data_IF_304977779531
#
_entry.id   IF_304977779531
#
_cell.length_a   1.000
_cell.length_b   1.000
_cell.length_c   1.000
_cell.angle_alpha   90.00
_cell.angle_beta   90.00
_cell.angle_gamma   90.00
#
_symmetry.space_group_name_H-M   'P 1'
#
loop_
_entity.id
_entity.type
_entity.pdbx_description
1 polymer ?
#
# COMPACT_ATOMS: atom_id res chain seq x y z
N UNK A 1 81.66 16.57 29.69
CA UNK A 1 80.26 15.52 30.12
C UNK A 1 79.23 16.11 30.92
N UNK A 2 78.03 16.31 30.21
CA UNK A 2 77.31 15.88 29.09
C UNK A 2 77.04 17.00 28.27
N UNK A 3 76.37 16.16 26.84
CA UNK A 3 75.74 16.80 26.20
C UNK A 3 74.30 15.83 26.06
N UNK A 4 73.28 17.32 26.55
CA UNK A 4 71.85 16.39 26.54
C UNK A 4 71.15 17.22 25.73
N UNK A 5 70.81 17.38 24.83
CA UNK A 5 69.61 17.89 23.65
C UNK A 5 68.50 16.62 23.74
N UNK A 6 67.09 17.50 24.24
CA UNK A 6 66.04 16.71 24.16
C UNK A 6 65.30 17.43 22.95
N UNK A 7 65.26 16.32 22.24
CA UNK A 7 64.56 16.43 20.77
C UNK A 7 63.12 17.24 20.50
N UNK A 8 62.87 18.20 19.81
CA UNK A 8 61.47 18.36 19.02
C UNK A 8 60.73 17.96 18.76
N UNK A 9 59.85 17.02 19.90
CA UNK A 9 58.84 16.15 19.62
C UNK A 9 57.77 16.85 19.20
N UNK A 10 56.81 16.43 17.75
CA UNK A 10 56.02 17.26 17.03
C UNK A 10 54.95 17.67 17.62
N UNK A 11 54.53 19.25 17.71
CA UNK A 11 53.76 19.60 17.83
C UNK A 11 52.20 19.20 17.04
N UNK A 12 52.11 18.35 16.47
CA UNK A 12 51.12 17.90 15.51
C UNK A 12 49.68 17.25 16.03
N UNK A 13 50.38 16.20 17.09
CA UNK A 13 49.82 15.12 17.36
C UNK A 13 48.74 15.93 18.81
N UNK A 14 48.92 16.76 19.15
CA UNK A 14 48.16 17.31 19.84
C UNK A 14 46.80 17.95 19.10
N UNK A 15 47.31 18.61 18.00
CA UNK A 15 45.95 19.33 17.60
C UNK A 15 44.65 18.61 16.64
N UNK A 16 45.29 16.98 16.14
CA UNK A 16 44.07 15.88 15.83
C UNK A 16 43.77 15.52 17.51
N UNK A 17 44.03 15.07 18.30
CA UNK A 17 43.67 14.67 19.21
C UNK A 17 42.77 15.68 20.13
N UNK A 18 42.56 16.85 19.94
CA UNK A 18 42.10 18.11 20.49
C UNK A 18 40.64 18.23 19.24
N UNK A 19 40.56 17.79 18.21
CA UNK A 19 39.52 17.68 16.97
C UNK A 19 38.77 16.64 16.67
N UNK A 20 39.27 15.39 17.64
CA UNK A 20 38.72 14.09 17.77
C UNK A 20 37.85 13.91 18.93
N UNK A 21 38.65 14.49 20.12
CA UNK A 21 37.79 14.99 21.61
C UNK A 21 37.09 15.67 21.24
N UNK A 22 37.16 17.06 20.63
CA UNK A 22 35.33 17.61 20.14
C UNK A 22 34.89 17.45 18.93
N UNK A 23 35.20 16.23 18.00
CA UNK A 23 34.40 15.69 17.45
C UNK A 23 33.46 14.51 18.10
N UNK A 24 34.40 13.68 19.11
CA UNK A 24 33.66 13.23 20.17
C UNK A 24 32.81 13.44 20.84
N UNK A 25 32.94 14.63 21.51
CA UNK A 25 32.28 15.08 22.20
C UNK A 25 31.03 16.13 21.63
N UNK A 26 31.45 16.43 21.11
CA UNK A 26 29.89 17.35 19.60
C UNK A 26 29.47 15.70 18.99
N UNK A 27 29.56 14.65 18.51
CA UNK A 27 29.07 13.61 18.32
C UNK A 27 28.60 12.72 19.44
N UNK A 28 28.85 12.40 20.24
CA UNK A 28 28.80 12.17 21.94
C UNK A 28 27.55 13.01 22.59
N UNK A 29 27.38 14.15 22.39
CA UNK A 29 26.47 15.26 23.56
C UNK A 29 25.10 15.61 22.26
N UNK A 30 25.12 14.51 20.94
CA UNK A 30 24.18 14.45 20.34
C UNK A 30 23.39 13.27 21.35
N UNK A 31 22.88 13.73 22.33
CA UNK A 31 21.73 13.27 23.11
C UNK A 31 21.16 12.27 21.74
N UNK A 32 20.64 11.27 21.45
CA UNK A 32 19.56 10.67 20.44
C UNK A 32 18.92 10.82 21.60
N UNK A 33 17.90 12.10 21.12
CA UNK A 33 16.80 11.99 22.15
C UNK A 33 15.85 11.13 21.46
N UNK A 34 15.66 10.09 22.23
CA UNK A 34 14.80 8.67 22.96
C UNK A 34 13.84 9.77 22.38
N UNK A 35 12.92 9.01 21.28
CA UNK A 35 11.53 9.74 20.97
C UNK A 35 10.76 9.41 22.76
N UNK A 36 9.98 9.96 22.55
CA UNK A 36 9.36 9.85 23.95
C UNK A 36 8.41 8.22 24.16
N UNK A 37 8.61 7.29 24.56
CA UNK A 37 8.20 6.09 24.71
C UNK A 37 6.31 5.72 24.49
N UNK A 38 5.88 6.88 24.73
CA UNK A 38 4.63 7.01 24.62
C UNK A 38 4.21 6.85 23.38
N UNK A 39 4.84 8.10 22.78
CA UNK A 39 4.73 8.49 21.51
C UNK A 39 4.90 7.47 20.43
N UNK A 40 6.34 6.08 20.82
CA UNK A 40 6.30 5.04 19.95
C UNK A 40 5.38 3.84 19.89
N UNK A 41 4.59 4.24 21.35
CA UNK A 41 3.48 3.25 21.45
C UNK A 41 2.52 3.76 20.23
N UNK A 42 1.62 4.54 20.50
CA UNK A 42 0.98 5.14 19.32
C UNK A 42 1.41 5.44 18.18
N UNK A 43 2.57 5.07 17.95
CA UNK A 43 2.95 4.98 16.09
C UNK A 43 2.82 3.75 15.86
N UNK A 44 2.81 2.63 16.90
CA UNK A 44 2.55 1.29 16.65
C UNK A 44 1.49 0.42 16.73
N UNK A 45 0.48 1.09 17.49
CA UNK A 45 -1.04 1.41 17.35
C UNK A 45 -1.49 1.67 16.05
N UNK A 46 -0.83 2.92 15.38
CA UNK A 46 -1.20 3.07 14.12
C UNK A 46 -0.98 2.53 12.99
N UNK A 47 0.46 1.74 13.02
CA UNK A 47 1.02 0.87 11.84
C UNK A 47 -0.08 -0.42 11.74
N UNK A 48 -0.21 -1.15 13.07
CA UNK A 48 -1.24 -1.74 13.88
C UNK A 48 -2.63 -1.60 13.26
N UNK A 49 -3.46 -0.78 13.18
CA UNK A 49 -4.44 -0.26 12.71
C UNK A 49 -4.42 -0.45 11.21
N UNK A 50 -3.17 0.07 11.07
CA UNK A 50 -3.56 0.17 8.75
C UNK A 50 -3.03 -1.10 8.72
N UNK A 51 -2.16 -1.99 9.17
CA UNK A 51 -2.11 -3.44 9.09
C UNK A 51 -3.34 -4.57 8.52
N UNK A 52 -4.40 -3.92 9.77
CA UNK A 52 -5.48 -4.70 9.77
C UNK A 52 -6.47 -4.02 8.73
N UNK A 53 -6.23 -2.77 8.65
CA UNK A 53 -7.44 -2.26 7.16
C UNK A 53 -7.01 -2.55 5.58
N UNK A 54 -5.95 -2.75 5.80
CA UNK A 54 -5.16 -3.44 4.66
C UNK A 54 -5.91 -4.71 4.23
N UNK A 55 -5.67 -5.67 5.29
CA UNK A 55 -6.12 -6.92 5.33
C UNK A 55 -7.88 -6.96 5.11
N UNK A 56 -8.46 -5.97 6.05
CA UNK A 56 -9.81 -5.62 5.69
C UNK A 56 -10.54 -5.38 4.22
N UNK A 57 -9.63 -4.21 3.62
CA UNK A 57 -9.79 -4.14 2.37
C UNK A 57 -9.58 -4.96 0.97
N UNK A 58 -8.37 -5.26 1.00
CA UNK A 58 -8.22 -6.72 0.14
C UNK A 58 -9.46 -7.84 0.07
N UNK A 59 -9.76 -8.38 1.30
CA UNK A 59 -10.89 -9.48 1.90
C UNK A 59 -12.15 -9.03 1.40
N UNK A 60 -12.79 -7.73 1.40
CA UNK A 60 -13.55 -6.40 1.01
C UNK A 60 -13.77 -7.03 -0.64
N UNK A 61 -12.49 -6.28 -1.01
CA UNK A 61 -12.07 -6.57 -2.63
C UNK A 61 -12.37 -7.68 -3.17
N UNK A 62 -11.60 -8.56 -2.78
CA UNK A 62 -11.87 -10.37 -3.27
C UNK A 62 -13.35 -10.96 -3.06
N UNK A 63 -14.34 -10.29 -2.23
CA UNK A 63 -15.68 -10.60 -2.37
C UNK A 63 -16.26 -9.97 -3.41
N UNK A 64 -16.05 -8.72 -4.16
CA UNK A 64 -16.51 -8.07 -5.04
C UNK A 64 -15.84 -8.33 -6.35
N UNK A 65 -15.00 -8.75 -6.09
CA UNK A 65 -14.44 -9.42 -7.49
C UNK A 65 -13.76 -10.48 -7.39
N UNK A 66 -14.45 -11.40 -7.82
CA UNK A 66 -14.40 -12.84 -7.94
C UNK A 66 -12.77 -13.30 -8.33
N UNK A 67 -12.57 -12.35 -9.56
CA UNK A 67 -11.24 -12.74 -10.08
C UNK A 67 -9.76 -11.77 -9.51
N UNK A 68 -8.80 -12.70 -8.41
CA UNK A 68 -7.61 -12.42 -8.16
C UNK A 68 -6.98 -11.26 -8.71
N UNK A 69 -6.81 -11.93 -10.20
CA UNK A 69 -5.89 -11.03 -10.84
C UNK A 69 -6.30 -9.30 -11.31
N UNK A 70 -7.50 -9.12 -10.69
CA UNK A 70 -8.36 -7.73 -11.04
C UNK A 70 -8.02 -6.75 -9.39
N UNK A 71 -7.80 -8.04 -8.93
CA UNK A 71 -7.90 -7.33 -7.12
C UNK A 71 -6.42 -6.37 -7.01
N UNK A 72 -6.22 -5.57 -7.17
CA UNK A 72 -4.66 -5.09 -6.25
C UNK A 72 -4.58 -4.64 -4.85
N UNK A 73 -3.44 -4.70 -4.98
CA UNK A 73 -2.95 -4.18 -3.27
C UNK A 73 -4.01 -3.34 -2.54
N UNK A 74 -3.61 -3.19 -1.26
CA UNK A 74 -4.72 -2.46 -0.21
C UNK A 74 -3.99 -0.55 -0.38
N UNK A 75 -2.69 -1.13 -0.42
CA UNK A 75 -1.85 0.72 -0.50
C UNK A 75 -1.69 0.99 -2.47
N UNK A 76 -3.25 1.10 -2.80
CA UNK A 76 -3.33 1.26 -4.19
C UNK A 76 -4.24 2.08 -4.14
N UNK A 77 -4.84 2.47 -5.80
CA UNK A 77 -5.83 3.56 -5.72
C UNK A 77 -7.15 1.91 -5.38
N UNK A 78 -7.13 1.28 -5.14
CA UNK A 78 -7.83 -0.24 -5.19
C UNK A 78 -9.46 0.10 -6.03
N UNK A 79 -8.72 0.24 -7.58
CA UNK A 79 -9.60 -0.43 -8.46
C UNK A 79 -9.57 -1.46 -8.80
N UNK A 80 -10.33 -2.17 -8.45
CA UNK A 80 -11.12 -3.73 -8.74
C UNK A 80 -12.57 -3.76 -10.05
N UNK A 81 -12.72 -2.57 -10.76
CA UNK A 81 -13.69 -3.17 -11.50
C UNK A 81 -13.03 -3.89 -12.62
N UNK A 82 -13.45 -4.80 -13.18
CA UNK A 82 -13.65 -5.29 -14.30
C UNK A 82 -13.35 -4.54 -15.25
N UNK A 83 -12.33 -4.33 -16.17
CA UNK A 83 -12.16 -3.68 -17.43
C UNK A 83 -13.49 -4.40 -18.74
N UNK A 84 -13.66 -3.42 -19.33
CA UNK A 84 -15.29 -3.51 -20.63
C UNK A 84 -14.69 -4.70 -21.36
N UNK A 85 -15.85 -5.00 -21.32
CA UNK A 85 -15.55 -6.79 -22.47
C UNK A 85 -14.87 -7.88 -21.94
N UNK A 86 -14.50 -7.72 -20.29
CA UNK A 86 -13.96 -8.80 -20.08
C UNK A 86 -14.08 -9.44 -19.24
N UNK A 87 -15.72 -9.01 -18.65
CA UNK A 87 -16.18 -9.86 -17.72
C UNK A 87 -16.38 -11.30 -18.17
N UNK A 88 -16.59 -12.36 -17.71
CA UNK A 88 -16.87 -13.76 -17.85
C UNK A 88 -17.89 -13.82 -18.19
N UNK A 89 -18.94 -13.09 -17.84
CA UNK A 89 -20.40 -13.18 -18.15
C UNK A 89 -21.07 -12.66 -19.45
N UNK A 90 -20.34 -11.38 -19.67
CA UNK A 90 -20.34 -10.62 -21.09
C UNK A 90 -19.42 -11.45 -22.02
N UNK A 91 -18.65 -12.20 -22.06
CA UNK A 91 -17.79 -12.94 -22.82
C UNK A 91 -18.87 -14.27 -22.99
N UNK A 92 -19.12 -14.64 -22.15
CA UNK A 92 -20.04 -15.70 -22.55
C UNK A 92 -21.73 -15.65 -23.34
N UNK A 93 -22.12 -14.09 -22.95
CA UNK A 93 -23.05 -13.78 -23.77
C UNK A 93 -22.88 -13.44 -24.83
N UNK A 94 -21.20 -12.54 -25.51
CA UNK A 94 -21.29 -12.94 -27.02
C UNK A 94 -21.19 -14.09 -27.74
N UNK A 95 -20.64 -15.01 -26.63
CA UNK A 95 -19.92 -16.57 -27.35
C UNK A 95 -21.37 -17.18 -27.52
N UNK A 96 -22.66 -16.68 -26.31
CA UNK A 96 -23.82 -17.49 -26.67
C UNK A 96 -24.94 -17.27 -28.07
N UNK A 97 -24.39 -15.87 -28.20
CA UNK A 97 -25.51 -15.11 -29.32
C UNK A 97 -24.40 -15.92 -31.03
N UNK A 98 -23.08 -15.75 -30.77
CA UNK A 98 -22.18 -16.44 -31.76
C UNK A 98 -22.56 -17.72 -32.20
N UNK A 99 -23.01 -18.55 -30.92
CA UNK A 99 -23.30 -20.37 -31.79
C UNK A 99 -24.62 -20.05 -31.19
N UNK A 100 -25.80 -19.12 -31.85
CA UNK A 100 -27.32 -19.38 -31.67
C UNK A 100 -28.09 -20.22 -32.59
N UNK A 101 -27.34 -20.41 -34.07
CA UNK A 101 -28.01 -21.00 -34.85
C UNK A 101 -27.70 -22.84 -34.30
N UNK A 102 -26.71 -23.38 -33.70
CA UNK A 102 -26.55 -24.56 -32.58
C UNK A 102 -27.52 -24.37 -31.87
N UNK A 103 -28.31 -23.94 -31.40
CA UNK A 103 -29.61 -23.27 -30.63
C UNK A 103 -30.67 -23.36 -30.93
N UNK A 104 -31.26 -23.71 -32.36
CA UNK A 104 -32.14 -23.61 -33.08
C UNK A 104 -33.28 -24.34 -32.17
N UNK A 105 -33.28 -25.13 -31.74
CA UNK A 105 -34.70 -25.56 -31.10
C UNK A 105 -35.13 -25.19 -29.97
N UNK A 106 -33.97 -24.02 -29.45
CA UNK A 106 -34.29 -23.39 -27.88
C UNK A 106 -33.88 -22.48 -27.89
N UNK A 107 -34.17 -21.58 -29.03
CA UNK A 107 -34.21 -20.12 -29.43
C UNK A 107 -34.56 -19.19 -27.80
N UNK A 108 -35.77 -19.44 -27.80
CA UNK A 108 -36.22 -18.79 -26.08
C UNK A 108 -35.41 -18.92 -25.30
N UNK A 109 -34.78 -19.87 -25.05
CA UNK A 109 -34.03 -19.72 -23.64
C UNK A 109 -32.65 -19.51 -23.46
N UNK A 110 -32.18 -19.82 -24.62
CA UNK A 110 -31.10 -18.73 -25.04
C UNK A 110 -30.92 -17.43 -24.65
N UNK A 111 -31.99 -16.81 -26.01
CA UNK A 111 -32.18 -15.62 -25.54
C UNK A 111 -32.22 -15.20 -23.98
N UNK A 112 -32.94 -15.96 -23.19
CA UNK A 112 -33.03 -16.15 -21.84
C UNK A 112 -31.86 -15.73 -21.17
N UNK A 113 -30.91 -16.56 -21.26
CA UNK A 113 -29.58 -16.89 -20.64
C UNK A 113 -28.78 -15.47 -21.45
N UNK A 114 -29.07 -15.21 -22.56
CA UNK A 114 -27.75 -14.16 -22.96
C UNK A 114 -28.94 -12.75 -22.05
N UNK A 115 -29.64 -12.51 -21.69
CA UNK A 115 -30.31 -11.34 -21.07
C UNK A 115 -29.55 -11.72 -19.15
N UNK A 116 -29.96 -12.50 -19.12
CA UNK A 116 -29.47 -13.06 -17.79
C UNK A 116 -28.18 -12.76 -17.53
N UNK A 117 -27.19 -13.13 -18.52
CA UNK A 117 -25.04 -12.51 -18.67
C UNK A 117 -25.57 -11.25 -18.61
N UNK A 118 -26.19 -10.24 -19.52
CA UNK A 118 -26.02 -9.11 -19.55
C UNK A 118 -25.98 -8.24 -18.25
N UNK A 119 -27.59 -8.62 -17.96
CA UNK A 119 -28.40 -8.23 -16.28
C UNK A 119 -26.82 -8.71 -15.41
N UNK A 120 -26.42 -9.63 -15.21
CA UNK A 120 -25.34 -10.28 -14.37
C UNK A 120 -24.02 -9.31 -14.49
N UNK A 121 -23.58 -8.92 -15.33
CA UNK A 121 -22.32 -8.17 -15.89
C UNK A 121 -23.07 -6.94 -15.54
N UNK A 122 -23.99 -6.00 -15.52
CA UNK A 122 -24.53 -4.84 -15.31
C UNK A 122 -24.61 -4.89 -13.52
N UNK A 123 -25.30 -5.98 -13.23
CA UNK A 123 -25.09 -6.28 -11.33
C UNK A 123 -23.82 -5.95 -11.00
N UNK A 124 -22.54 -6.64 -11.51
CA UNK A 124 -21.49 -6.73 -10.87
C UNK A 124 -21.10 -5.65 -10.85
N UNK A 125 -20.79 -5.01 -12.05
CA UNK A 125 -19.88 -3.50 -12.04
C UNK A 125 -20.82 -2.26 -11.19
N UNK A 126 -22.31 -2.83 -11.41
CA UNK A 126 -22.88 -1.78 -10.03
C UNK A 126 -22.33 -2.07 -8.81
N UNK A 127 -22.26 -3.41 -8.15
CA UNK A 127 -21.83 -3.43 -7.31
C UNK A 127 -19.96 -3.61 -6.78
N UNK A 128 -19.37 -3.60 -7.93
CA UNK A 128 -17.91 -3.10 -7.57
C UNK A 128 -17.67 -1.20 -7.27
N UNK A 129 -18.86 -0.43 -8.24
CA UNK A 129 -19.03 0.98 -7.98
C UNK A 129 -19.21 0.97 -6.81
N UNK A 130 -20.25 0.63 -6.33
CA UNK A 130 -20.80 0.87 -5.05
C UNK A 130 -19.76 0.09 -3.27
N UNK A 131 -18.96 -0.62 -3.62
CA UNK A 131 -18.20 -1.45 -2.71
C UNK A 131 -16.90 -0.07 -2.98
N UNK A 132 -16.35 0.26 -4.38
CA UNK A 132 -15.36 1.32 -4.47
C UNK A 132 -15.24 2.32 -3.41
N UNK A 133 -16.78 2.85 -3.11
CA UNK A 133 -17.46 3.84 -2.26
C UNK A 133 -17.60 3.50 -1.07
N UNK A 134 -18.04 2.19 -0.63
CA UNK A 134 -18.44 1.78 0.74
C UNK A 134 -16.67 1.72 1.38
N UNK A 135 -15.82 1.25 0.98
CA UNK A 135 -14.61 1.56 1.66
C UNK A 135 -13.71 2.84 1.31
N UNK A 136 -14.24 3.78 0.85
CA UNK A 136 -13.17 5.04 0.60
C UNK A 136 -13.05 6.11 1.92
N UNK A 137 -13.51 5.72 3.23
CA UNK A 137 -12.59 5.78 4.15
C UNK A 137 -11.04 4.85 4.40
N UNK A 138 -11.34 3.82 4.41
CA UNK A 138 -10.70 2.60 4.44
C UNK A 138 -9.16 2.83 3.86
N UNK A 139 -9.61 3.18 2.35
CA UNK A 139 -8.75 3.58 1.41
C UNK A 139 -8.16 5.23 1.68
N UNK A 140 -8.77 5.91 2.05
CA UNK A 140 -8.13 7.90 2.21
C UNK A 140 -7.71 7.39 3.80
N UNK A 141 -7.63 6.62 4.51
CA UNK A 141 -6.78 6.46 5.70
C UNK A 141 -5.52 5.83 5.62
N UNK A 142 -5.30 4.66 4.58
CA UNK A 142 -4.18 3.77 4.16
C UNK A 142 -3.73 4.76 3.25
N UNK A 143 -4.17 5.34 2.50
CA UNK A 143 -3.21 6.61 0.73
C UNK A 143 -2.92 7.72 1.34
N UNK A 144 -3.58 8.22 2.34
CA UNK A 144 -3.38 9.68 2.85
C UNK A 144 -3.16 9.61 4.08
N UNK A 145 -4.28 9.98 5.05
CA UNK A 145 -4.07 9.92 6.42
C UNK A 145 -2.84 9.11 7.08
N UNK A 146 -2.36 8.22 7.14
CA UNK A 146 -1.49 7.28 7.20
C UNK A 146 0.14 8.05 6.97
N UNK A 147 0.18 8.16 5.87
CA UNK A 147 1.38 8.33 5.04
C UNK A 147 1.13 10.29 5.38
N UNK A 148 0.80 11.00 5.40
CA UNK A 148 0.72 11.98 6.23
C UNK A 148 1.21 12.14 7.89
N UNK A 149 0.59 11.36 8.27
CA UNK A 149 1.24 11.18 9.83
C UNK A 149 2.97 10.74 10.28
N UNK A 150 2.93 9.69 9.19
CA UNK A 150 4.40 8.99 8.82
C UNK A 150 5.39 10.38 8.43
N UNK A 151 4.94 10.83 7.25
CA UNK A 151 5.65 12.18 7.18
C UNK A 151 5.85 13.25 8.30
N UNK A 152 4.72 13.41 8.78
CA UNK A 152 5.05 14.31 10.07
C UNK A 152 5.70 13.66 11.00
N UNK A 153 5.71 12.58 11.18
CA UNK A 153 7.11 11.72 12.27
C UNK A 153 8.58 11.78 12.00
N UNK A 154 8.62 12.01 10.86
CA UNK A 154 9.93 11.39 10.15
C UNK A 154 10.88 13.29 9.90
N UNK A 155 9.93 14.32 10.06
CA UNK A 155 10.49 15.60 10.26
C UNK A 155 10.55 16.60 10.97
N UNK A 156 9.91 15.88 12.79
CA UNK A 156 9.82 16.51 13.83
C UNK A 156 10.81 15.48 14.48
#
# INVERSE_FOLDING_TARGET
>A
MEMASPQTEPEGRGAFRKLFMKLGEKVGTIKTSELNPDYLNQVKDADTYKEMLCKLAESIMHVLQQNPKLVPEAESKMEFECPLNQDPTELLSVSLEAMRENFSAHIPALEACIRACIKLAELRRSYCKRGRRAIHFIRTFINVDYVCKICVSYIC
#
